data_IF_879912407432
#
_entry.id   IF_879912407432
#
_cell.length_a   1.000
_cell.length_b   1.000
_cell.length_c   1.000
_cell.angle_alpha   90.00
_cell.angle_beta   90.00
_cell.angle_gamma   90.00
#
_symmetry.space_group_name_H-M   'P 1'
#
loop_
_entity.id
_entity.type
_entity.pdbx_description
1 polymer ?
#
# COMPACT_ATOMS: atom_id res chain seq x y z
N UNK A 1 -19.75 16.06 14.42
CA UNK A 1 -19.52 16.33 12.76
C UNK A 1 -19.20 14.82 12.54
N UNK A 2 -20.32 14.22 11.72
CA UNK A 2 -20.07 12.88 11.07
C UNK A 2 -19.12 13.56 10.01
N UNK A 3 -18.00 13.11 10.38
CA UNK A 3 -16.86 13.18 8.68
C UNK A 3 -17.59 11.70 7.55
N UNK A 4 -18.12 12.11 6.67
CA UNK A 4 -19.00 11.11 5.64
C UNK A 4 -17.60 10.64 5.04
N UNK A 5 -16.53 10.04 5.79
CA UNK A 5 -15.51 9.02 4.93
C UNK A 5 -16.43 8.30 4.70
N UNK A 6 -17.82 8.21 3.53
CA UNK A 6 -18.27 6.91 2.79
C UNK A 6 -17.63 5.62 2.98
N UNK A 7 -18.66 5.08 4.01
CA UNK A 7 -18.15 4.10 4.66
C UNK A 7 -18.03 2.89 3.82
N UNK A 8 -16.85 1.80 4.33
CA UNK A 8 -16.75 0.69 3.29
C UNK A 8 -17.39 -0.47 3.73
N UNK A 9 -18.47 -0.83 2.57
CA UNK A 9 -19.41 -1.52 2.49
C UNK A 9 -19.12 -3.08 2.57
N UNK A 10 -19.02 -4.36 2.24
CA UNK A 10 -18.53 -5.38 2.58
C UNK A 10 -19.58 -6.15 0.89
N UNK A 11 -19.12 -6.86 0.36
CA UNK A 11 -19.93 -7.00 -0.71
C UNK A 11 -19.46 -8.61 -0.85
N UNK A 12 -20.45 -9.24 -1.40
CA UNK A 12 -20.20 -10.82 -1.42
C UNK A 12 -20.22 -11.08 -3.02
N UNK A 13 -19.09 -11.49 -3.49
CA UNK A 13 -19.24 -12.36 -4.79
C UNK A 13 -18.50 -13.83 -4.64
N UNK A 14 -18.07 -14.28 -5.91
CA UNK A 14 -17.07 -15.43 -5.43
C UNK A 14 -15.91 -15.23 -4.52
N UNK A 15 -16.11 -14.32 -4.17
CA UNK A 15 -14.61 -13.89 -3.42
C UNK A 15 -15.03 -11.94 -2.58
N UNK A 16 -15.28 -11.73 -1.32
CA UNK A 16 -15.45 -10.86 -0.38
C UNK A 16 -14.42 -9.53 -1.21
N UNK A 17 -15.23 -8.87 -1.20
CA UNK A 17 -14.67 -7.22 -1.55
C UNK A 17 -15.59 -6.35 -0.39
N UNK A 18 -14.57 -5.25 -0.41
CA UNK A 18 -15.31 -4.16 0.05
C UNK A 18 -15.32 -2.75 -0.83
N UNK A 19 -16.66 -1.97 -1.10
CA UNK A 19 -16.96 -0.99 -1.67
C UNK A 19 -17.08 0.22 -1.15
N UNK A 20 -16.86 1.40 -1.74
CA UNK A 20 -17.51 2.72 -1.06
C UNK A 20 -17.71 3.50 -2.22
N UNK A 21 -19.14 4.15 -2.03
CA UNK A 21 -19.35 5.19 -3.15
C UNK A 21 -18.66 6.36 -3.46
N UNK A 22 -18.26 7.02 -4.41
CA UNK A 22 -17.56 8.05 -4.66
C UNK A 22 -18.67 9.21 -4.26
N UNK A 23 -18.28 9.72 -3.88
CA UNK A 23 -18.89 11.46 -3.43
C UNK A 23 -18.01 12.61 -4.40
N UNK A 24 -17.28 12.03 -4.60
CA UNK A 24 -16.03 12.89 -5.85
C UNK A 24 -15.51 12.77 -7.12
N UNK A 25 -15.11 13.31 -8.04
CA UNK A 25 -14.88 12.29 -8.99
C UNK A 25 -13.36 11.99 -8.23
N UNK A 26 -12.88 10.15 -8.68
CA UNK A 26 -11.56 10.47 -8.71
C UNK A 26 -10.29 9.61 -9.07
N UNK A 27 -9.36 9.80 -9.83
CA UNK A 27 -8.71 9.65 -10.73
C UNK A 27 -7.01 9.32 -10.08
N UNK A 28 -6.88 7.60 -10.38
CA UNK A 28 -5.41 6.91 -9.86
C UNK A 28 -4.59 6.19 -10.31
N UNK A 29 -4.13 5.96 -10.45
CA UNK A 29 -2.87 4.94 -10.86
C UNK A 29 -2.77 3.86 -10.08
N UNK A 30 -2.89 2.83 -10.44
CA UNK A 30 -2.81 0.99 -9.60
C UNK A 30 -1.07 0.83 -9.59
N UNK A 31 -0.79 0.20 -8.67
CA UNK A 31 0.73 -0.71 -8.62
C UNK A 31 1.29 -1.08 -10.49
N UNK A 32 0.21 -1.67 -10.81
CA UNK A 32 0.54 -1.63 -12.18
C UNK A 32 0.90 -0.77 -13.54
N UNK A 33 0.57 0.72 -13.13
CA UNK A 33 0.65 1.95 -13.57
C UNK A 33 -0.66 1.88 -14.57
N UNK A 34 -1.99 1.36 -14.54
CA UNK A 34 -2.76 1.72 -14.93
C UNK A 34 -3.62 2.72 -14.34
N UNK A 35 -4.48 3.65 -15.31
CA UNK A 35 -4.78 4.91 -14.96
C UNK A 35 -6.78 3.97 -14.62
N UNK A 36 -6.91 4.85 -13.24
CA UNK A 36 -8.27 4.17 -13.19
C UNK A 36 -9.07 5.84 -12.74
N UNK A 37 -10.20 5.88 -13.45
CA UNK A 37 -11.05 6.92 -13.15
C UNK A 37 -12.25 6.79 -12.67
N UNK A 38 -12.90 7.43 -11.89
CA UNK A 38 -14.39 7.48 -11.28
C UNK A 38 -14.92 8.90 -11.32
N UNK A 39 -16.22 8.41 -11.32
CA UNK A 39 -17.29 9.95 -11.39
C UNK A 39 -17.83 9.76 -9.76
N UNK A 40 -18.49 10.81 -9.64
CA UNK A 40 -19.65 11.03 -8.67
C UNK A 40 -20.39 9.38 -8.62
N UNK A 41 -20.64 8.90 -8.16
CA UNK A 41 -21.90 7.94 -7.65
C UNK A 41 -21.45 6.71 -8.11
N UNK A 42 -19.92 6.29 -8.50
CA UNK A 42 -19.14 5.52 -9.03
C UNK A 42 -18.93 4.40 -7.67
N UNK A 43 -18.12 3.19 -7.66
CA UNK A 43 -17.91 2.66 -6.48
C UNK A 43 -16.14 2.30 -6.51
N UNK A 44 -15.33 2.49 -5.30
CA UNK A 44 -14.18 2.08 -5.13
C UNK A 44 -14.34 0.94 -4.94
N UNK A 45 -13.89 0.15 -5.67
CA UNK A 45 -13.56 -1.11 -5.00
C UNK A 45 -12.38 -1.80 -4.23
N UNK A 46 -12.13 -2.38 -3.37
CA UNK A 46 -10.65 -3.00 -2.40
C UNK A 46 -11.09 -4.59 -2.70
N UNK A 47 -10.55 -5.15 -3.07
CA UNK A 47 -9.79 -6.71 -2.65
C UNK A 47 -9.79 -7.31 -1.86
N UNK A 48 -9.47 -8.60 -1.13
CA UNK A 48 -8.66 -9.05 -0.91
C UNK A 48 -7.37 -8.65 -0.37
N UNK A 49 -6.86 -9.13 -1.86
CA UNK A 49 -5.51 -8.84 -2.22
C UNK A 49 -4.91 -7.70 -2.53
N UNK A 50 -5.59 -6.20 -1.33
CA UNK A 50 -4.98 -5.53 -1.62
C UNK A 50 -5.16 -4.08 -2.72
N UNK A 51 -5.82 -4.28 -3.65
CA UNK A 51 -6.16 -3.77 -4.97
C UNK A 51 -7.15 -3.42 -5.14
N UNK A 52 -7.26 -2.26 -5.54
CA UNK A 52 -8.24 -1.12 -5.99
C UNK A 52 -8.32 -0.39 -6.98
N UNK A 53 -9.31 -0.57 -7.88
CA UNK A 53 -10.48 -0.52 -9.02
C UNK A 53 -11.53 0.69 -8.74
N UNK A 54 -12.37 1.07 -9.95
CA UNK A 54 -13.18 1.50 -10.06
C UNK A 54 -14.26 1.07 -10.71
N UNK A 55 -15.20 0.93 -10.44
CA UNK A 55 -16.49 0.27 -11.13
C UNK A 55 -17.83 1.05 -11.17
N UNK A 56 -18.26 1.02 -12.45
CA UNK A 56 -19.71 2.21 -12.88
C UNK A 56 -20.66 1.82 -11.85
N UNK A 57 -21.36 2.51 -11.08
CA UNK A 57 -23.01 2.64 -10.78
C UNK A 57 -23.69 1.54 -10.71
N UNK A 58 -24.02 1.21 -12.10
CA UNK A 58 -25.37 0.90 -12.81
C UNK A 58 -24.61 -0.97 -13.01
N UNK A 59 -23.58 -1.02 -13.17
CA UNK A 59 -23.24 -2.80 -13.02
C UNK A 59 -22.71 -2.94 -11.47
N UNK A 60 -21.84 -1.94 -10.59
CA UNK A 60 -21.79 -3.00 -9.09
C UNK A 60 -22.74 -2.90 -8.60
N UNK A 61 -23.92 -1.94 -8.20
CA UNK A 61 -25.44 -2.65 -7.83
C UNK A 61 -25.74 -3.59 -8.51
N UNK A 62 -26.08 -4.13 -9.97
CA UNK A 62 -26.65 -5.06 -10.78
C UNK A 62 -25.75 -6.66 -10.10
N UNK A 63 -24.67 -6.24 -10.26
CA UNK A 63 -23.61 -8.23 -10.09
C UNK A 63 -23.38 -7.98 -8.29
N UNK A 64 -23.65 -6.99 -7.29
CA UNK A 64 -22.86 -7.17 -6.12
C UNK A 64 -24.08 -6.87 -5.08
N UNK A 65 -24.13 -7.89 -3.98
CA UNK A 65 -25.02 -8.05 -3.05
C UNK A 65 -24.06 -7.20 -1.84
N UNK A 66 -24.85 -6.26 -1.40
CA UNK A 66 -24.29 -6.05 0.69
C UNK A 66 -24.35 -6.81 1.55
N UNK A 67 -23.32 -6.89 2.13
CA UNK A 67 -23.36 -8.10 3.49
C UNK A 67 -23.58 -7.28 4.47
N UNK A 68 -24.67 -7.14 5.04
CA UNK A 68 -25.39 -6.24 6.20
C UNK A 68 -24.58 -6.84 7.52
N UNK A 69 -23.60 -7.46 7.36
CA UNK A 69 -22.70 -7.94 8.84
C UNK A 69 -21.47 -8.33 8.19
N UNK A 70 -20.32 -7.49 8.16
CA UNK A 70 -18.74 -7.46 7.49
C UNK A 70 -18.35 -9.06 8.38
N UNK A 71 -17.92 -9.64 7.61
CA UNK A 71 -17.01 -10.76 8.51
C UNK A 71 -15.85 -10.35 9.49
N UNK A 72 -16.52 -10.70 10.63
CA UNK A 72 -14.72 -10.16 11.63
C UNK A 72 -13.34 -10.61 11.30
N UNK A 73 -13.30 -11.28 10.40
CA UNK A 73 -12.01 -12.10 9.77
C UNK A 73 -11.52 -11.36 8.52
N UNK A 74 -12.61 -10.19 7.89
CA UNK A 74 -11.69 -9.55 6.92
C UNK A 74 -10.61 -8.91 7.35
N UNK A 75 -9.15 -8.90 6.32
CA UNK A 75 -8.29 -8.22 6.85
C UNK A 75 -8.40 -6.55 6.50
N UNK A 76 -8.59 -6.28 8.12
CA UNK A 76 -9.38 -4.73 8.26
C UNK A 76 -8.17 -3.98 7.90
N UNK A 77 -7.83 -3.81 5.98
CA UNK A 77 -6.77 -2.64 5.47
C UNK A 77 -6.72 -1.77 6.29
N UNK A 78 -7.06 -1.12 7.36
CA UNK A 78 -7.58 -0.29 8.32
C UNK A 78 -6.59 -0.06 9.81
N UNK A 79 -5.35 -0.42 9.58
CA UNK A 79 -4.55 -0.51 10.25
C UNK A 79 -3.17 -0.83 10.48
N UNK A 80 -2.72 -0.21 9.47
CA UNK A 80 -1.50 0.27 9.23
C UNK A 80 -0.68 1.33 9.82
N UNK A 81 -0.88 0.56 11.35
CA UNK A 81 -0.73 1.40 12.08
C UNK A 81 0.70 2.20 11.77
N UNK A 82 0.91 3.34 12.25
CA UNK A 82 1.88 4.21 11.84
C UNK A 82 3.44 4.15 12.28
N UNK A 83 3.15 2.89 13.34
CA UNK A 83 4.73 2.02 13.37
C UNK A 83 4.92 1.27 12.61
N UNK A 84 4.17 0.69 11.51
CA UNK A 84 4.65 -0.15 10.65
C UNK A 84 4.88 0.13 9.28
N UNK A 85 4.95 1.58 9.09
CA UNK A 85 5.44 2.71 8.15
C UNK A 85 6.87 3.17 8.72
N UNK A 86 6.90 3.24 10.46
CA UNK A 86 8.22 3.54 10.98
C UNK A 86 8.97 2.19 10.98
N UNK A 87 8.29 1.34 11.25
CA UNK A 87 9.33 -0.12 11.37
C UNK A 87 10.00 -0.01 9.79
N UNK A 88 9.02 -0.12 8.72
CA UNK A 88 9.76 -0.34 7.29
C UNK A 88 11.01 0.90 7.21
N UNK A 89 10.74 2.26 7.34
CA UNK A 89 11.80 3.60 7.55
C UNK A 89 13.15 3.19 8.36
N UNK A 90 12.82 2.33 9.77
CA UNK A 90 13.91 1.89 10.74
C UNK A 90 14.83 0.56 9.60
N UNK A 91 14.14 -0.06 8.70
CA UNK A 91 14.99 -1.34 8.71
C UNK A 91 15.67 -1.04 7.37
N UNK A 92 15.35 -0.02 6.71
CA UNK A 92 15.97 0.84 5.15
C UNK A 92 17.25 2.00 5.91
N UNK A 93 16.81 2.51 7.06
CA UNK A 93 18.47 3.28 7.38
C UNK A 93 19.43 2.31 7.80
N UNK A 94 19.21 0.87 8.56
CA UNK A 94 19.96 0.35 9.02
C UNK A 94 20.42 -0.16 8.15
N UNK A 95 20.41 -1.14 6.78
CA UNK A 95 20.48 -1.36 5.61
C UNK A 95 21.73 -0.33 4.75
N UNK A 96 21.31 1.09 4.73
CA UNK A 96 22.25 2.23 4.12
C UNK A 96 23.19 2.89 5.33
N UNK A 97 23.47 2.30 6.70
CA UNK A 97 24.64 2.06 7.13
C UNK A 97 25.79 1.47 7.59
N UNK A 98 25.44 0.02 6.76
CA UNK A 98 26.12 -0.90 7.19
C UNK A 98 26.53 -0.86 5.27
N UNK A 99 26.17 -0.59 4.32
CA UNK A 99 26.65 -0.36 3.22
C UNK A 99 27.61 0.94 3.07
N UNK A 100 27.29 1.89 3.87
CA UNK A 100 28.32 3.43 4.33
C UNK A 100 29.49 2.62 5.18
N UNK A 101 29.51 1.33 5.74
CA UNK A 101 30.68 1.12 6.20
C UNK A 101 31.80 0.20 5.69
N UNK A 102 31.36 -0.28 4.85
CA UNK A 102 32.13 -0.99 3.93
C UNK A 102 33.17 -0.74 2.59
N UNK A 103 33.30 0.77 2.81
CA UNK A 103 33.98 1.77 1.95
C UNK A 103 34.86 2.62 2.56
N UNK A 104 35.97 1.92 4.06
CA UNK A 104 37.31 2.62 4.22
C UNK A 104 37.92 1.41 4.78
N UNK A 105 39.17 0.62 3.86
CA UNK A 105 39.64 0.31 4.21
C UNK A 105 40.38 -0.10 3.27
N UNK A 106 41.47 1.19 2.53
CA UNK A 106 42.43 0.61 1.58
C UNK A 106 43.34 1.89 1.57
N UNK A 107 43.42 2.30 2.21
CA UNK A 107 45.05 3.28 2.23
C UNK A 107 45.60 3.50 3.48
N UNK A 108 47.13 3.17 3.90
CA UNK A 108 47.80 3.86 4.61
C UNK A 108 48.80 2.63 5.69
N UNK A 109 49.96 2.09 5.37
CA UNK A 109 51.09 3.13 5.67
C UNK A 109 52.01 1.92 5.91
N UNK A 110 53.89 2.67 5.45
CA UNK A 110 54.76 2.27 5.47
C UNK A 110 55.45 1.60 6.87
N UNK A 111 56.61 1.14 6.81
CA UNK A 111 57.99 1.88 6.59
C UNK A 111 59.28 0.81 5.92
N UNK A 112 60.23 2.05 5.62
CA UNK A 112 61.91 1.54 5.27
C UNK A 112 62.74 0.69 5.73
N UNK A 113 63.53 -0.05 4.93
CA UNK A 113 65.20 -0.12 5.53
C UNK A 113 65.41 -1.14 4.10
N UNK A 114 66.79 -1.22 4.00
CA UNK A 114 67.47 -1.99 3.23
C UNK A 114 68.07 -2.95 4.47
N UNK A 115 69.16 -3.72 3.49
CA UNK A 115 70.25 -3.44 2.48
C UNK A 115 70.75 -4.29 1.43
N UNK A 116 71.57 -4.08 0.73
CA UNK A 116 72.98 -4.77 0.42
C UNK A 116 72.90 -6.19 -0.50
N UNK A 117 73.18 -6.12 -1.99
CA UNK A 117 74.31 -6.86 -2.17
C UNK A 117 75.35 -6.11 -3.50
#
# INVERSE_FOLDING_TARGET
MNDMASEWTTYRTRFLIKARRLEQPVSFVDCLGRQHSGKEGDYLVLSSEGSQRVAPREIFEDIYVPMNEAPSDWPSGSQTSRSQLELLQLETRDLQSKLSRSRTMEHESVPACGPTS
#
